data_IF_326980373284
#
_entry.id   IF_326980373284
#
_cell.length_a   1.000
_cell.length_b   1.000
_cell.length_c   1.000
_cell.angle_alpha   90.00
_cell.angle_beta   90.00
_cell.angle_gamma   90.00
#
_symmetry.space_group_name_H-M   'P 1'
#
loop_
_entity.id
_entity.type
_entity.pdbx_description
1 polymer ?
#
# COMPACT_ATOMS: atom_id res chain seq x y z
N UNK A 1 0.20 -5.04 5.19
CA UNK A 1 0.34 -3.63 4.09
C UNK A 1 -0.52 -4.60 2.65
N UNK A 2 -0.90 -3.41 1.26
CA UNK A 2 -0.83 -3.92 0.09
C UNK A 2 -2.49 -4.13 0.05
N UNK A 3 -2.59 -5.21 -0.50
CA UNK A 3 -4.36 -5.41 -0.89
C UNK A 3 -5.04 -6.39 0.32
N UNK A 4 -3.97 -7.28 0.64
CA UNK A 4 -4.83 -8.02 1.72
C UNK A 4 -5.37 -6.99 3.15
N UNK A 5 -4.49 -6.13 3.37
CA UNK A 5 -4.98 -5.18 5.09
C UNK A 5 -5.94 -4.39 4.35
N UNK A 6 -6.35 -3.95 3.21
CA UNK A 6 -7.65 -3.19 2.66
C UNK A 6 -8.44 -4.26 2.82
N UNK A 7 -8.78 -5.48 2.51
CA UNK A 7 -9.69 -6.80 2.58
C UNK A 7 -9.78 -6.71 3.82
N UNK A 8 -8.96 -6.80 5.36
CA UNK A 8 -9.06 -6.99 6.68
C UNK A 8 -9.37 -5.70 7.24
N UNK A 9 -9.31 -4.59 6.40
CA UNK A 9 -9.96 -2.92 6.93
C UNK A 9 -11.47 -3.21 6.99
N UNK A 10 -11.98 -4.40 5.87
CA UNK A 10 -13.40 -4.05 5.50
C UNK A 10 -14.19 -3.73 3.99
N UNK A 11 -12.76 -3.84 2.80
CA UNK A 11 -13.25 -3.93 1.62
C UNK A 11 -13.53 -4.98 1.13
N UNK A 12 -14.67 -5.52 1.35
CA UNK A 12 -15.14 -6.93 0.84
C UNK A 12 -15.22 -7.14 -0.74
N UNK A 13 -15.22 -6.15 -1.70
CA UNK A 13 -15.34 -5.94 -2.98
C UNK A 13 -14.04 -6.43 -3.92
N UNK A 14 -12.58 -6.31 -2.69
CA UNK A 14 -11.28 -6.24 -3.17
C UNK A 14 -10.77 -8.00 -3.21
N UNK A 15 -10.09 -8.09 -4.23
CA UNK A 15 -9.85 -9.47 -4.49
C UNK A 15 -8.27 -9.01 -4.48
N UNK A 16 -7.44 -9.46 -3.66
CA UNK A 16 -6.17 -9.90 -4.11
C UNK A 16 -5.09 -11.34 -4.65
N UNK A 17 -4.27 -11.32 -5.05
CA UNK A 17 -3.63 -12.50 -4.93
C UNK A 17 -1.96 -13.38 -3.95
N UNK A 18 -2.13 -12.26 -3.36
CA UNK A 18 -0.78 -11.85 -2.89
C UNK A 18 -0.75 -11.74 -1.83
N UNK A 19 0.54 -11.40 -0.77
CA UNK A 19 0.10 -11.21 0.41
C UNK A 19 1.63 -10.50 0.97
N UNK A 20 1.05 -8.81 1.47
CA UNK A 20 2.38 -8.14 1.20
C UNK A 20 3.00 -7.95 2.77
N UNK A 21 4.19 -8.35 3.26
CA UNK A 21 4.71 -8.30 4.73
C UNK A 21 5.61 -6.94 4.65
N UNK A 22 5.98 -6.41 5.42
CA UNK A 22 6.55 -5.68 5.84
C UNK A 22 7.65 -6.19 6.99
N UNK A 23 8.93 -6.56 6.54
CA UNK A 23 9.74 -6.66 7.86
C UNK A 23 10.99 -6.21 8.68
N UNK A 24 11.11 -6.10 9.72
CA UNK A 24 11.89 -5.29 9.92
C UNK A 24 13.34 -5.65 10.78
N UNK A 25 14.11 -6.94 9.82
CA UNK A 25 15.04 -8.26 9.80
C UNK A 25 16.08 -8.27 8.50
N UNK A 26 17.14 -8.58 9.09
CA UNK A 26 17.94 -8.65 7.52
C UNK A 26 17.15 -9.89 7.02
N UNK A 27 17.05 -10.03 5.47
CA UNK A 27 16.53 -10.63 4.61
C UNK A 27 17.16 -11.81 4.99
N UNK A 28 18.60 -12.10 5.20
CA UNK A 28 19.59 -13.45 4.84
C UNK A 28 19.03 -14.16 6.00
N UNK A 29 19.21 -13.57 7.38
CA UNK A 29 18.62 -14.53 8.33
C UNK A 29 16.93 -14.60 8.65
N UNK A 30 16.27 -14.07 7.53
CA UNK A 30 14.87 -14.79 7.93
C UNK A 30 14.52 -15.38 7.04
N UNK A 31 15.79 -15.35 5.39
CA UNK A 31 15.50 -16.85 4.68
C UNK A 31 15.83 -17.65 4.78
N UNK A 32 16.82 -17.76 6.11
CA UNK A 32 18.03 -18.74 7.13
C UNK A 32 16.86 -19.50 7.88
N UNK A 33 15.95 -18.82 8.84
CA UNK A 33 14.37 -19.23 9.39
C UNK A 33 13.70 -20.10 8.84
N UNK A 34 13.28 -19.14 7.27
CA UNK A 34 12.35 -20.10 6.85
C UNK A 34 12.16 -21.31 5.99
N UNK A 35 13.50 -21.04 5.73
CA UNK A 35 14.37 -22.47 4.99
C UNK A 35 14.56 -23.90 5.59
N UNK A 36 13.67 -23.70 7.13
CA UNK A 36 13.45 -24.66 7.46
C UNK A 36 11.88 -25.19 7.74
N UNK A 37 10.93 -24.31 7.44
CA UNK A 37 9.71 -24.68 7.07
C UNK A 37 8.92 -25.85 5.75
N UNK A 38 8.87 -26.51 5.56
CA UNK A 38 8.06 -27.98 4.81
C UNK A 38 6.48 -26.84 3.99
N UNK A 39 6.64 -25.80 4.69
CA UNK A 39 5.45 -24.89 4.05
C UNK A 39 5.47 -23.91 3.11
N UNK A 40 7.22 -23.45 3.48
CA UNK A 40 7.61 -22.72 2.71
C UNK A 40 8.80 -23.08 1.37
N UNK A 41 8.07 -22.30 0.63
CA UNK A 41 9.23 -22.45 -0.87
C UNK A 41 9.57 -20.88 -1.40
N UNK A 42 10.63 -21.22 -2.08
CA UNK A 42 12.01 -20.26 -2.48
C UNK A 42 12.03 -20.39 -3.93
N UNK A 43 11.98 -18.90 -4.40
CA UNK A 43 12.16 -19.22 -6.00
C UNK A 43 13.78 -19.58 -5.91
N UNK A 44 14.40 -20.24 -7.08
CA UNK A 44 15.88 -21.02 -7.44
C UNK A 44 16.67 -19.37 -7.67
N UNK A 45 15.86 -18.54 -7.72
CA UNK A 45 16.50 -16.91 -8.21
C UNK A 45 15.74 -16.11 -7.23
N UNK A 46 16.10 -15.85 -6.28
CA UNK A 46 15.65 -14.60 -5.11
C UNK A 46 15.89 -13.13 -6.10
N UNK A 47 14.83 -12.79 -6.58
CA UNK A 47 14.90 -11.38 -7.32
C UNK A 47 15.28 -10.19 -6.37
N UNK A 48 15.99 -10.63 -5.11
CA UNK A 48 16.29 -9.52 -4.19
C UNK A 48 17.85 -8.63 -4.39
N UNK A 49 18.30 -8.82 -5.26
CA UNK A 49 19.51 -7.93 -5.69
C UNK A 49 18.83 -6.61 -6.08
N UNK A 50 18.76 -5.55 -5.47
CA UNK A 50 18.49 -4.43 -5.87
C UNK A 50 17.30 -3.86 -5.59
N UNK A 51 15.92 -4.64 -5.81
CA UNK A 51 14.71 -4.71 -5.29
C UNK A 51 13.92 -4.12 -4.10
N UNK A 52 14.98 -4.41 -3.04
CA UNK A 52 14.15 -4.56 -1.69
C UNK A 52 13.19 -5.35 -1.48
N UNK A 53 12.89 -6.19 -2.08
CA UNK A 53 11.64 -7.23 -1.88
C UNK A 53 11.98 -8.90 -2.54
N UNK A 54 11.87 -9.29 -1.56
CA UNK A 54 11.98 -11.28 -1.48
C UNK A 54 10.54 -11.82 -1.53
N UNK A 55 10.38 -12.89 -2.67
CA UNK A 55 9.46 -13.50 -3.14
C UNK A 55 9.37 -14.60 -2.29
N UNK A 56 8.35 -14.89 -1.47
CA UNK A 56 8.28 -16.58 -1.04
C UNK A 56 6.88 -17.34 -1.43
N UNK A 57 6.76 -18.41 -1.77
CA UNK A 57 5.34 -18.71 -1.53
C UNK A 57 5.10 -19.77 -0.23
N UNK A 58 4.13 -19.66 0.16
CA UNK A 58 3.53 -20.15 1.24
C UNK A 58 1.83 -20.78 1.24
N UNK A 59 2.40 -22.37 1.70
CA UNK A 59 1.52 -23.47 1.13
C UNK A 59 0.13 -23.53 2.57
N UNK A 60 -0.44 -22.53 1.87
CA UNK A 60 -2.05 -22.88 2.75
C UNK A 60 -2.97 -24.14 2.89
N UNK A 61 -3.78 -24.47 3.66
CA UNK A 61 -4.56 -25.52 4.13
C UNK A 61 -3.33 -26.61 4.41
N UNK A 62 -4.65 -28.11 4.09
CA UNK A 62 -3.72 -29.27 4.04
C UNK A 62 -4.67 -30.15 5.16
N UNK A 63 -3.95 -31.53 5.82
CA UNK A 63 -4.75 -32.04 6.45
C UNK A 63 -5.16 -31.82 8.00
N UNK A 64 -4.50 -30.70 8.30
CA UNK A 64 -4.84 -29.97 9.72
C UNK A 64 -5.46 -28.42 9.69
N UNK A 65 -5.97 -28.35 8.35
CA UNK A 65 -6.54 -26.83 8.32
C UNK A 65 -7.60 -27.26 7.55
N UNK A 66 -8.83 -27.94 7.22
CA UNK A 66 -10.10 -28.54 6.73
C UNK A 66 -10.67 -26.91 7.01
N UNK A 67 -11.32 -26.59 6.11
CA UNK A 67 -11.71 -27.17 4.80
C UNK A 67 -10.84 -26.32 4.09
N UNK A 68 -10.03 -25.96 4.59
CA UNK A 68 -9.14 -24.28 3.74
C UNK A 68 -8.35 -25.37 2.58
N UNK A 69 -8.62 -25.13 1.15
CA UNK A 69 -8.16 -25.71 0.57
C UNK A 69 -6.17 -24.97 0.03
N UNK A 70 -5.81 -26.50 0.00
CA UNK A 70 -4.11 -26.64 -0.24
C UNK A 70 -3.94 -25.38 -1.63
N UNK A 71 -3.28 -24.66 -1.43
CA UNK A 71 -3.21 -23.29 -2.13
C UNK A 71 -1.27 -22.89 -1.63
N UNK A 72 -0.53 -22.68 -3.11
CA UNK A 72 0.53 -21.87 -2.81
C UNK A 72 -0.31 -20.26 -3.15
N UNK A 73 0.61 -19.04 -1.73
CA UNK A 73 -0.14 -18.10 -1.56
C UNK A 73 1.24 -17.51 -2.06
N UNK A 74 1.28 -16.28 -2.93
CA UNK A 74 2.67 -15.45 -3.25
C UNK A 74 2.62 -14.72 -2.20
N UNK A 75 3.69 -14.68 -1.21
CA UNK A 75 3.87 -13.49 -0.37
C UNK A 75 5.38 -12.83 -0.40
N UNK A 76 5.02 -11.44 -0.90
CA UNK A 76 6.27 -10.46 -0.81
C UNK A 76 6.50 -9.99 0.69
N UNK A 77 7.91 -10.52 0.99
CA UNK A 77 8.49 -9.79 1.67
C UNK A 77 9.58 -8.63 1.78
N UNK A 78 8.94 -7.32 2.13
CA UNK A 78 9.37 -5.79 1.87
C UNK A 78 9.99 -5.41 2.65
N UNK A 79 11.36 -5.38 2.67
CA UNK A 79 12.62 -4.73 3.55
C UNK A 79 12.27 -3.30 3.67
N UNK A 80 12.64 -2.59 4.75
CA UNK A 80 12.34 -1.46 5.07
C UNK A 80 12.43 -0.09 4.27
N UNK A 81 11.90 0.82 4.30
CA UNK A 81 11.78 2.12 3.04
C UNK A 81 11.19 1.49 1.56
N UNK A 82 10.97 0.04 1.11
CA UNK A 82 10.92 0.15 0.16
C UNK A 82 9.47 0.05 -0.45
N UNK A 83 8.98 0.18 -0.97
CA UNK A 83 7.68 0.13 -1.24
C UNK A 83 6.61 1.22 -0.52
N UNK A 84 6.64 2.13 -0.24
CA UNK A 84 6.38 2.88 0.68
C UNK A 84 6.70 2.55 2.04
N UNK A 85 6.99 1.29 2.83
CA UNK A 85 7.16 0.56 4.10
C UNK A 85 8.38 1.87 4.65
N UNK A 86 7.68 1.78 5.97
CA UNK A 86 8.70 2.87 7.07
C UNK A 86 10.12 2.15 6.85
N UNK A 87 11.02 3.21 7.17
CA UNK A 87 12.07 2.79 7.78
C UNK A 87 12.40 1.71 9.01
N UNK A 88 11.78 1.47 9.89
CA UNK A 88 11.57 1.18 11.25
C UNK A 88 10.25 0.86 11.29
N UNK A 89 9.80 -0.40 11.90
CA UNK A 89 7.95 -0.86 11.85
C UNK A 89 7.22 -0.26 13.52
N UNK A 90 8.81 -0.47 14.58
CA UNK A 90 8.49 0.81 15.63
C UNK A 90 7.70 1.60 15.65
N UNK A 91 6.04 1.71 15.91
CA UNK A 91 5.19 3.01 16.10
C UNK A 91 4.59 2.88 15.00
N UNK A 92 5.09 2.25 13.44
CA UNK A 92 4.26 2.63 12.13
C UNK A 92 3.62 1.44 12.21
N UNK A 93 3.05 0.35 13.09
CA UNK A 93 2.06 -0.90 12.82
C UNK A 93 1.06 -0.56 13.79
N UNK A 94 -0.16 -1.01 13.44
CA UNK A 94 -1.25 -1.07 14.52
C UNK A 94 -2.05 -2.43 14.20
N UNK A 95 -2.49 -3.03 15.47
CA UNK A 95 -3.04 -4.62 15.70
C UNK A 95 -4.68 -4.47 15.01
N UNK A 96 -4.54 -4.97 14.19
CA UNK A 96 -6.66 -5.66 13.62
C UNK A 96 -6.65 -6.48 14.30
N UNK A 97 -7.78 -6.25 14.94
CA UNK A 97 -8.37 -8.47 15.75
C UNK A 97 -9.81 -8.40 15.05
N UNK A 98 -9.60 -9.36 14.42
CA UNK A 98 -11.31 -9.61 13.98
C UNK A 98 -11.59 -11.22 14.43
N UNK A 99 -13.14 -11.24 14.19
CA UNK A 99 -13.60 -12.44 13.96
C UNK A 99 -13.62 -12.97 12.48
N UNK A 100 -12.99 -14.06 12.85
CA UNK A 100 -13.03 -15.22 11.26
C UNK A 100 -13.49 -16.22 11.54
N UNK A 101 -14.14 -17.26 10.50
CA UNK A 101 -14.63 -17.89 10.11
C UNK A 101 -13.89 -19.23 11.48
N UNK A 102 -12.70 -19.03 11.56
CA UNK A 102 -11.68 -19.66 12.06
C UNK A 102 -11.55 -19.07 13.90
N UNK A 103 -12.39 -18.21 13.73
CA UNK A 103 -12.15 -17.81 15.13
C UNK A 103 -11.77 -16.05 15.38
N UNK A 104 -11.65 -15.38 16.34
CA UNK A 104 -10.82 -14.76 16.98
C UNK A 104 -8.93 -14.41 16.52
N UNK A 105 -8.88 -13.53 15.73
CA UNK A 105 -7.97 -13.14 15.30
C UNK A 105 -7.57 -11.86 14.93
N UNK A 106 -5.62 -11.90 15.47
CA UNK A 106 -5.07 -10.61 15.25
C UNK A 106 -4.36 -10.36 13.97
N UNK A 107 -3.40 -9.61 13.45
CA UNK A 107 -2.43 -9.29 12.91
C UNK A 107 -1.89 -8.10 12.95
N UNK A 108 -0.60 -8.02 12.93
CA UNK A 108 -0.26 -6.82 12.54
C UNK A 108 -0.42 -6.01 11.38
N UNK A 109 -0.28 -4.81 10.73
CA UNK A 109 -1.12 -4.37 9.72
C UNK A 109 0.00 -2.95 9.74
N UNK A 110 0.52 -2.52 8.67
CA UNK A 110 0.51 -0.83 8.79
C UNK A 110 -0.68 -0.06 9.27
N UNK A 111 0.05 1.10 9.99
CA UNK A 111 -0.71 1.99 10.28
C UNK A 111 -1.60 2.62 8.92
N UNK A 112 -2.72 2.94 8.85
CA UNK A 112 -3.32 3.57 7.72
C UNK A 112 -2.51 4.85 6.95
N UNK A 113 -1.48 5.94 7.97
CA UNK A 113 -0.46 6.65 7.46
C UNK A 113 0.19 6.06 6.36
N UNK A 114 0.84 4.79 6.92
CA UNK A 114 2.09 4.21 5.81
C UNK A 114 1.16 3.61 4.93
N UNK A 115 -0.19 2.52 4.84
CA UNK A 115 -0.85 2.25 4.67
C UNK A 115 -1.10 2.83 3.45
N UNK A 116 -1.74 4.12 3.19
CA UNK A 116 -2.94 5.33 2.12
C UNK A 116 -1.47 5.74 1.86
N UNK A 117 0.11 6.10 2.20
CA UNK A 117 1.22 6.74 1.69
C UNK A 117 1.88 5.70 0.52
N UNK A 118 2.02 4.24 1.30
CA UNK A 118 2.42 2.88 0.08
C UNK A 118 1.77 3.53 -1.11
N UNK A 119 0.25 3.20 -1.08
CA UNK A 119 -1.06 3.74 -2.55
C UNK A 119 -0.89 4.44 -3.14
N UNK A 120 -0.63 5.65 -2.66
CA UNK A 120 -0.20 7.05 -3.47
C UNK A 120 1.01 6.54 -4.18
N UNK A 121 2.16 5.88 -3.83
CA UNK A 121 3.18 6.01 -4.09
C UNK A 121 3.26 4.90 -5.28
N UNK A 122 2.91 4.04 -5.25
CA UNK A 122 2.26 3.12 -6.23
C UNK A 122 1.18 3.14 -7.30
N UNK A 123 -0.19 4.20 -6.99
CA UNK A 123 -0.59 4.89 -7.89
C UNK A 123 0.38 5.67 -8.76
N UNK A 124 0.98 6.47 -8.35
CA UNK A 124 2.05 7.39 -9.16
C UNK A 124 3.22 7.12 -9.80
N UNK A 125 3.75 5.66 -9.59
CA UNK A 125 4.56 5.31 -10.09
C UNK A 125 4.03 4.25 -11.68
N UNK A 126 2.63 3.33 -11.02
CA UNK A 126 2.28 2.41 -12.11
C UNK A 126 0.97 2.70 -12.86
N UNK A 127 0.12 4.16 -12.06
CA UNK A 127 -1.46 4.59 -12.80
C UNK A 127 -2.07 3.18 -12.81
N UNK A 128 -2.02 2.44 -11.56
CA UNK A 128 -2.86 1.17 -11.23
C UNK A 128 -4.18 1.51 -11.05
N UNK A 129 -4.98 1.02 -11.87
CA UNK A 129 -6.53 0.87 -11.41
C UNK A 129 -6.92 0.43 -10.34
N UNK A 130 -6.36 -0.45 -9.74
CA UNK A 130 -6.37 -0.89 -8.35
C UNK A 130 -6.23 -0.40 -6.97
N UNK A 131 -4.66 0.24 -7.40
CA UNK A 131 -4.19 1.66 -6.21
C UNK A 131 -5.33 2.89 -6.08
N UNK A 132 -5.61 3.63 -7.63
CA UNK A 132 -6.74 4.22 -7.35
C UNK A 132 -8.12 3.66 -6.57
N UNK A 133 -8.40 2.82 -6.95
CA UNK A 133 -10.04 2.04 -6.41
C UNK A 133 -9.68 2.21 -4.90
N UNK A 134 -8.48 1.77 -4.54
CA UNK A 134 -8.58 1.39 -3.25
C UNK A 134 -7.67 2.77 -2.18
N UNK A 135 -7.30 3.78 -2.97
CA UNK A 135 -7.30 5.13 -2.04
C UNK A 135 -8.49 5.60 -2.17
N UNK A 136 -9.37 5.82 -2.94
CA UNK A 136 -10.79 6.24 -3.39
C UNK A 136 -11.75 5.75 -1.86
N UNK A 137 -11.67 4.48 -1.65
CA UNK A 137 -12.33 3.63 -1.07
C UNK A 137 -11.41 3.74 0.81
N UNK A 138 -10.28 4.17 0.64
CA UNK A 138 -10.02 4.38 2.04
C UNK A 138 -10.02 6.22 2.45
N UNK A 139 -10.51 6.82 1.35
CA UNK A 139 -10.65 7.93 1.66
C UNK A 139 -12.49 8.53 2.13
N UNK A 140 -13.26 7.29 1.43
CA UNK A 140 -14.81 7.08 2.16
C UNK A 140 -15.01 6.75 2.97
N UNK A 141 -13.92 5.88 3.41
CA UNK A 141 -14.49 4.55 4.66
C UNK A 141 -13.40 5.22 5.88
N UNK A 142 -12.03 5.87 5.48
CA UNK A 142 -11.36 6.86 6.71
C UNK A 142 -11.02 7.93 6.77
N UNK A 143 -11.80 8.83 6.79
CA UNK A 143 -12.04 10.40 6.59
C UNK A 143 -11.26 10.88 7.58
N UNK A 144 -11.53 10.67 9.05
CA UNK A 144 -11.16 11.41 10.21
C UNK A 144 -9.89 10.99 10.34
N UNK A 145 -9.42 10.14 10.09
CA UNK A 145 -8.21 9.18 10.00
C UNK A 145 -6.98 9.84 8.75
N UNK A 146 -7.78 9.95 8.16
CA UNK A 146 -6.83 10.60 7.00
C UNK A 146 -6.44 12.10 7.05
N UNK A 147 -7.78 12.57 7.45
CA UNK A 147 -7.35 14.60 7.53
C UNK A 147 -6.25 14.28 8.93
N UNK A 148 -5.91 13.55 9.38
CA UNK A 148 -4.90 13.95 10.58
C UNK A 148 -3.45 13.61 9.79
N UNK A 149 -3.80 13.17 8.88
CA UNK A 149 -1.68 12.97 8.85
C UNK A 149 -1.86 13.37 7.13
N UNK A 150 -3.26 14.00 6.11
CA UNK A 150 -3.22 14.73 5.19
C UNK A 150 -1.84 15.94 4.95
N UNK A 151 -2.03 16.28 5.81
CA UNK A 151 -0.98 17.96 5.50
C UNK A 151 0.39 17.40 5.54
N UNK A 152 0.86 15.95 6.33
CA UNK A 152 2.06 15.55 5.65
C UNK A 152 2.27 14.93 4.84
N UNK A 153 1.38 14.16 4.00
CA UNK A 153 1.55 13.39 2.55
C UNK A 153 1.89 14.59 2.08
N UNK A 154 3.15 14.22 0.84
CA UNK A 154 3.33 14.67 -0.57
C UNK A 154 2.46 14.96 -1.25
N UNK A 155 2.66 16.37 -1.39
CA UNK A 155 1.75 17.29 -2.31
C UNK A 155 1.99 16.83 -3.84
N UNK A 156 2.98 16.50 -4.45
CA UNK A 156 3.23 15.84 -5.94
C UNK A 156 2.26 14.79 -5.96
N UNK A 157 2.13 13.96 -5.35
CA UNK A 157 0.97 12.12 -5.13
C UNK A 157 -0.11 12.59 -4.93
N UNK A 158 -0.03 14.03 -4.06
CA UNK A 158 -1.72 14.24 -3.48
C UNK A 158 -2.45 14.70 -5.02
N UNK A 159 -1.66 15.55 -5.65
CA UNK A 159 -1.77 16.42 -6.87
C UNK A 159 -2.23 15.61 -7.73
N UNK A 160 -1.50 14.46 -7.94
CA UNK A 160 -1.71 13.72 -9.30
C UNK A 160 -2.86 12.04 -9.13
N UNK A 161 -3.01 12.32 -7.71
CA UNK A 161 -4.17 11.52 -7.15
C UNK A 161 -5.42 12.38 -7.40
N UNK A 162 -5.19 13.49 -7.38
CA UNK A 162 -6.99 14.82 -7.35
C UNK A 162 -6.74 14.79 -8.89
N UNK A 163 -5.86 14.91 -9.60
CA UNK A 163 -6.07 15.25 -11.43
C UNK A 163 -6.78 14.12 -11.78
N UNK A 164 -6.14 12.70 -11.24
CA UNK A 164 -6.55 11.76 -12.09
C UNK A 164 -8.11 11.31 -11.61
N UNK A 165 -9.10 11.75 -10.35
CA UNK A 165 -9.69 11.35 -9.50
C UNK A 165 -10.82 12.64 -10.38
N UNK A 166 -10.37 13.68 -10.79
CA UNK A 166 -11.45 14.63 -11.01
C UNK A 166 -11.69 13.93 -12.66
N UNK A 167 -10.70 13.55 -13.13
CA UNK A 167 -10.66 12.84 -14.70
C UNK A 167 -11.88 11.50 -14.75
N UNK A 168 -12.21 11.08 -13.71
CA UNK A 168 -13.20 10.01 -13.80
C UNK A 168 -14.60 10.82 -13.85
N UNK A 169 -14.50 12.04 -13.53
CA UNK A 169 -16.40 13.11 -13.38
C UNK A 169 -17.22 12.45 -12.55
N UNK A 170 -16.42 13.04 -11.26
CA UNK A 170 -17.03 12.29 -10.39
C UNK A 170 -17.86 13.72 -10.15
N UNK A 171 -19.02 13.19 -9.30
CA UNK A 171 -20.21 14.37 -8.50
C UNK A 171 -19.31 15.47 -7.95
N UNK A 172 -19.95 16.70 -8.11
CA UNK A 172 -18.98 17.91 -7.46
C UNK A 172 -18.96 17.67 -5.84
N UNK A 173 -19.81 16.85 -5.30
CA UNK A 173 -20.17 16.90 -4.06
C UNK A 173 -18.72 15.63 -3.14
N UNK A 174 -18.65 14.57 -4.03
CA UNK A 174 -17.88 14.00 -4.20
C UNK A 174 -16.04 14.14 -4.65
N UNK A 175 -16.10 15.17 -4.90
CA UNK A 175 -14.97 16.08 -5.38
C UNK A 175 -14.60 16.92 -4.07
N UNK A 176 -15.41 17.42 -3.54
CA UNK A 176 -15.55 18.15 -2.52
C UNK A 176 -15.32 17.55 -1.17
N UNK A 177 -15.35 16.41 -1.57
CA UNK A 177 -15.14 14.98 0.29
C UNK A 177 -14.20 15.33 0.14
N UNK A 178 -13.91 14.57 -1.26
CA UNK A 178 -12.31 14.36 -1.39
C UNK A 178 -10.76 15.20 -1.23
N UNK A 179 -11.61 16.44 -0.88
CA UNK A 179 -10.13 17.75 -1.49
C UNK A 179 -10.69 18.28 0.53
N UNK A 180 -11.55 18.04 1.23
CA UNK A 180 -11.75 17.97 2.32
C UNK A 180 -11.35 16.79 3.22
N UNK A 181 -11.09 15.80 2.82
CA UNK A 181 -10.57 14.38 3.33
C UNK A 181 -8.61 14.59 2.98
N UNK A 182 -8.24 15.37 2.13
CA UNK A 182 -6.81 15.55 1.61
C UNK A 182 -6.36 16.62 1.52
N UNK A 183 -7.25 17.32 1.88
CA UNK A 183 -6.68 18.76 1.89
C UNK A 183 -6.37 19.27 -0.10
N UNK A 184 -6.73 20.64 -0.31
CA UNK A 184 -6.72 21.30 -1.42
C UNK A 184 -5.79 21.41 -1.58
N UNK A 185 -4.91 20.52 -3.53
CA UNK A 185 -3.56 20.61 -3.29
C UNK A 185 -3.24 22.38 -3.65
N UNK A 186 -2.37 23.03 -3.53
CA UNK A 186 -1.84 24.21 -4.12
C UNK A 186 -2.32 24.38 -5.67
N UNK A 187 -2.25 25.67 -6.10
CA UNK A 187 -2.20 26.06 -7.71
C UNK A 187 -1.20 25.38 -8.26
N UNK A 188 -0.90 24.70 -8.83
CA UNK A 188 0.40 24.33 -9.46
C UNK A 188 0.70 26.14 -10.05
N UNK A 189 1.78 26.53 -9.55
CA UNK A 189 2.23 27.70 -10.11
C UNK A 189 2.43 28.20 -11.55
N UNK A 190 2.05 28.67 -12.42
CA UNK A 190 2.44 28.57 -14.09
C UNK A 190 3.93 28.97 -13.49
N UNK A 191 4.71 28.11 -14.31
CA UNK A 191 6.35 28.77 -14.58
C UNK A 191 5.43 29.20 -15.72
N UNK A 192 5.96 31.03 -14.69
CA UNK A 192 6.00 32.02 -16.13
C UNK A 192 6.91 31.56 -16.70
N UNK A 193 7.03 31.09 -17.39
CA UNK A 193 8.44 31.10 -19.30
C UNK A 193 8.61 33.00 -19.11
N UNK A 194 8.97 33.23 -18.55
CA UNK A 194 9.98 34.81 -18.69
C UNK A 194 10.76 34.34 -19.74
N UNK A 195 10.71 34.18 -20.98
CA UNK A 195 11.38 34.26 -22.13
C UNK A 195 11.68 35.89 -21.94
N UNK A 196 13.22 36.24 -21.12
CA UNK A 196 13.52 37.48 -21.35
C UNK A 196 14.34 37.13 -22.37
N UNK A 197 13.34 38.25 -23.82
CA UNK A 197 14.80 38.51 -24.92
C UNK A 197 15.51 39.04 -25.17
N UNK A 198 16.81 38.44 -25.32
CA UNK A 198 18.22 39.25 -25.21
C UNK A 198 18.10 40.06 -27.05
N UNK A 199 17.64 41.34 -26.58
CA UNK A 199 18.10 42.29 -27.76
C UNK A 199 19.50 42.32 -27.48
N UNK A 200 20.00 41.69 -28.93
CA UNK A 200 21.53 42.63 -28.92
C UNK A 200 22.11 43.51 -29.55
N UNK A 201 22.10 44.45 -29.47
CA UNK A 201 23.02 45.96 -30.12
C UNK A 201 24.52 45.46 -30.23
#
# INVERSE_FOLDING_TARGET
MGGMEIILLGNRNRTTRDVDIAVDVRLADLLATLAQDVRVYRPSRIAAAGSGVARIYVLTGGTNQEPVRRLAVEVDLILPGHQGTPRSLTGATEVLSLNTEFGPRSWYTLSLQYLFRSKLRAYNQREGRRDFNDLVWLCFNFPDNIRQFSPRLDEGLRSFFFAAYRQTGPPESELGFIYGVLGRPRPLSSSSSSSQGRSRR
#
